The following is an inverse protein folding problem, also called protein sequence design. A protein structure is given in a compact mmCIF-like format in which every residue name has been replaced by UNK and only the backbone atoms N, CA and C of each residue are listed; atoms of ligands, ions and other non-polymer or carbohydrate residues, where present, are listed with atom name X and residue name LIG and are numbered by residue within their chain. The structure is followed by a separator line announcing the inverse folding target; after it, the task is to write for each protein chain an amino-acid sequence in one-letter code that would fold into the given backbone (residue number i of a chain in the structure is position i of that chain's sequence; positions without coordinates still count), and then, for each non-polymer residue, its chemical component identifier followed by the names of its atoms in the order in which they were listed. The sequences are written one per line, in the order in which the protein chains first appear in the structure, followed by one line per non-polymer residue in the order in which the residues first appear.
data_IF_637794092640
#
_entry.id   IF_637794092640
#
_cell.length_a   1.000
_cell.length_b   1.000
_cell.length_c   1.000
_cell.angle_alpha   90.00
_cell.angle_beta   90.00
_cell.angle_gamma   90.00
#
_symmetry.space_group_name_H-M   'P 1'
#
loop_
_entity.id
_entity.type
_entity.pdbx_description
1 polymer ?
#
# COMPACT_ATOMS: atom_id res chain seq x y z
N UNK A 1 20.20 -10.03 -11.88
CA UNK A 1 19.18 -9.78 -10.91
C UNK A 1 20.10 -9.12 -9.48
N UNK A 2 21.16 -9.53 -8.83
CA UNK A 2 21.87 -9.26 -8.07
C UNK A 2 22.24 -7.60 -8.41
N UNK A 3 23.26 -8.16 -9.77
CA UNK A 3 23.77 -7.13 -10.07
C UNK A 3 23.03 -5.49 -10.20
N UNK A 4 21.82 -5.65 -10.52
CA UNK A 4 20.47 -4.67 -10.43
C UNK A 4 20.50 -4.54 -9.12
N UNK A 5 20.29 -4.99 -8.22
CA UNK A 5 19.66 -4.74 -7.45
C UNK A 5 20.86 -4.33 -6.30
N UNK A 6 22.16 -4.53 -6.48
CA UNK A 6 23.21 -3.24 -5.65
C UNK A 6 23.45 -2.25 -6.75
N UNK A 7 22.76 -1.89 -7.96
CA UNK A 7 23.06 -0.78 -8.52
C UNK A 7 21.97 -0.10 -7.84
N UNK A 8 20.27 -0.12 -7.60
CA UNK A 8 19.45 0.57 -7.68
C UNK A 8 18.89 0.01 -5.98
N UNK A 9 19.66 -0.01 -4.58
CA UNK A 9 19.34 -0.05 -3.54
C UNK A 9 17.79 -0.20 -3.34
N UNK A 10 17.28 0.90 -3.54
CA UNK A 10 15.69 1.66 -3.50
C UNK A 10 14.82 0.86 -4.55
N UNK A 11 14.79 -0.13 -5.61
CA UNK A 11 13.93 -0.68 -6.37
C UNK A 11 14.49 -1.80 -6.93
N UNK A 12 14.81 -3.03 -5.77
CA UNK A 12 15.31 -3.93 -5.70
C UNK A 12 14.13 -4.97 -6.84
N UNK A 13 14.44 -5.74 -7.63
CA UNK A 13 13.67 -6.76 -8.91
C UNK A 13 13.96 -6.02 -10.06
N UNK A 14 13.47 -6.60 -11.03
CA UNK A 14 13.81 -6.57 -12.59
C UNK A 14 12.59 -6.77 -13.20
N UNK A 15 11.47 -5.62 -14.01
CA UNK A 15 10.18 -5.94 -14.77
C UNK A 15 10.28 -7.53 -15.54
N UNK A 16 9.42 -8.08 -15.51
CA UNK A 16 8.93 -9.10 -16.31
C UNK A 16 9.52 -8.83 -17.60
N UNK A 17 9.18 -7.66 -18.13
CA UNK A 17 9.59 -7.03 -19.94
C UNK A 17 11.39 -7.22 -19.85
N UNK A 18 11.88 -6.77 -18.93
CA UNK A 18 12.86 -6.68 -19.12
C UNK A 18 14.10 -7.86 -19.00
N UNK A 19 13.46 -8.64 -17.84
CA UNK A 19 14.09 -9.97 -17.28
C UNK A 19 13.76 -11.39 -18.35
N UNK A 20 12.81 -10.64 -19.02
CA UNK A 20 12.41 -11.96 -20.73
C UNK A 20 12.56 -11.24 -21.83
N UNK A 21 13.34 -10.10 -21.88
CA UNK A 21 14.02 -9.74 -23.05
C UNK A 21 15.21 -10.43 -22.66
N UNK A 22 15.97 -10.31 -21.64
CA UNK A 22 17.63 -10.20 -21.44
C UNK A 22 17.89 -12.23 -21.15
N UNK A 23 16.90 -13.06 -20.88
CA UNK A 23 16.05 -14.33 -21.01
C UNK A 23 16.02 -14.69 -22.51
N UNK A 24 15.46 -14.22 -23.37
CA UNK A 24 15.06 -14.15 -24.80
C UNK A 24 13.78 -14.85 -24.80
N UNK A 25 13.10 -15.12 -23.38
CA UNK A 25 11.53 -15.88 -23.32
C UNK A 25 10.35 -14.97 -23.68
N UNK A 26 9.28 -15.54 -23.95
CA UNK A 26 8.40 -14.81 -23.91
C UNK A 26 7.85 -14.14 -22.34
N UNK A 27 7.03 -13.14 -22.37
CA UNK A 27 6.50 -12.37 -20.82
C UNK A 27 5.57 -13.63 -20.32
N UNK A 28 4.53 -13.88 -20.94
CA UNK A 28 3.23 -14.34 -20.11
C UNK A 28 4.40 -15.86 -19.74
N UNK A 29 4.97 -16.54 -20.90
CA UNK A 29 5.86 -17.68 -19.69
C UNK A 29 6.65 -17.53 -18.83
N UNK A 30 7.57 -16.31 -18.85
CA UNK A 30 8.38 -16.32 -17.57
C UNK A 30 7.55 -15.96 -16.32
N UNK A 31 6.51 -15.53 -16.52
CA UNK A 31 5.38 -15.04 -15.82
C UNK A 31 5.11 -16.64 -15.44
N UNK A 32 4.45 -17.70 -16.07
CA UNK A 32 4.17 -18.97 -15.39
C UNK A 32 5.03 -19.93 -14.73
N UNK A 33 6.21 -19.21 -14.95
CA UNK A 33 7.50 -19.85 -14.72
C UNK A 33 7.81 -19.16 -13.40
N UNK A 34 7.54 -18.14 -12.87
CA UNK A 34 7.84 -17.72 -11.59
C UNK A 34 7.40 -18.48 -10.27
N UNK A 35 8.08 -19.43 -9.96
CA UNK A 35 7.80 -19.56 -8.25
C UNK A 35 9.21 -19.46 -7.33
N UNK A 36 9.29 -19.48 -6.05
CA UNK A 36 9.96 -18.99 -5.20
C UNK A 36 11.20 -19.97 -5.64
N UNK A 37 12.40 -19.59 -5.66
CA UNK A 37 12.93 -18.52 -4.40
C UNK A 37 12.24 -16.94 -5.67
N UNK A 38 11.99 -16.41 -6.74
CA UNK A 38 11.60 -16.20 -7.62
C UNK A 38 10.05 -15.77 -7.43
N UNK A 39 9.32 -14.41 -6.44
CA UNK A 39 8.41 -13.85 -6.53
C UNK A 39 8.32 -12.64 -7.69
N UNK A 40 6.92 -12.59 -7.91
CA UNK A 40 6.28 -11.26 -8.64
C UNK A 40 5.82 -9.77 -7.04
N UNK A 41 6.47 -9.45 -6.52
CA UNK A 41 6.38 -8.24 -5.66
C UNK A 41 6.19 -6.85 -6.60
N UNK A 42 5.20 -5.97 -5.93
CA UNK A 42 4.38 -4.89 -7.02
C UNK A 42 5.04 -4.70 -8.32
N UNK A 43 4.57 -6.07 -8.92
CA UNK A 43 5.04 -5.90 -10.56
C UNK A 43 6.30 -5.89 -11.22
N UNK A 44 7.25 -6.50 -10.40
CA UNK A 44 8.56 -6.81 -10.56
C UNK A 44 9.12 -8.25 -9.98
N UNK A 45 9.97 -8.78 -10.70
CA UNK A 45 10.55 -10.14 -10.99
C UNK A 45 11.53 -9.97 -9.48
N UNK A 46 11.28 -10.44 -8.23
CA UNK A 46 12.65 -10.24 -7.48
C UNK A 46 12.81 -11.55 -6.67
N UNK A 47 13.97 -11.81 -6.13
CA UNK A 47 14.20 -13.12 -5.35
C UNK A 47 13.85 -12.64 -4.19
N UNK A 48 12.88 -13.51 -3.14
CA UNK A 48 12.18 -13.14 -2.15
C UNK A 48 13.46 -12.63 -0.54
N UNK A 49 14.23 -12.72 -1.39
CA UNK A 49 15.40 -12.00 -0.19
C UNK A 49 15.65 -10.44 -0.58
N UNK A 50 15.63 -10.10 -2.13
CA UNK A 50 15.71 -8.85 -2.66
C UNK A 50 15.14 -7.89 -2.09
N UNK A 51 13.66 -7.98 -1.65
CA UNK A 51 12.82 -7.24 -1.19
C UNK A 51 13.45 -6.47 -0.05
N UNK A 52 14.28 -6.82 0.95
CA UNK A 52 15.22 -6.34 1.64
C UNK A 52 15.30 -4.64 1.91
N UNK A 53 14.42 -4.03 2.66
CA UNK A 53 15.04 -2.41 2.31
C UNK A 53 16.48 -1.90 3.26
N UNK A 54 17.07 -0.62 2.71
CA UNK A 54 18.32 -0.56 3.40
C UNK A 54 18.15 -0.95 5.26
N UNK A 55 18.90 -0.79 5.85
CA UNK A 55 18.90 -1.01 7.70
C UNK A 55 18.14 0.20 7.46
N UNK A 56 18.68 1.58 7.24
CA UNK A 56 18.85 2.75 7.81
C UNK A 56 16.55 3.09 7.30
N UNK A 57 16.33 2.71 6.34
CA UNK A 57 14.87 2.71 6.04
C UNK A 57 14.39 1.93 6.97
N UNK A 58 14.58 0.81 7.21
CA UNK A 58 14.11 -0.74 8.15
C UNK A 58 13.99 0.42 9.72
N UNK A 59 14.86 1.14 10.25
CA UNK A 59 14.49 1.61 11.14
C UNK A 59 14.11 2.93 11.01
N UNK A 60 13.86 3.21 10.38
CA UNK A 60 12.78 4.75 9.78
C UNK A 60 11.55 4.60 10.00
N UNK A 61 11.47 3.56 9.03
CA UNK A 61 9.89 3.18 9.35
C UNK A 61 9.38 2.45 10.28
N UNK A 62 10.30 1.62 11.37
CA UNK A 62 9.89 1.43 12.79
C UNK A 62 9.68 2.59 13.44
N UNK A 63 10.20 3.94 13.81
CA UNK A 63 10.23 4.65 13.99
C UNK A 63 9.08 5.43 13.37
N UNK A 64 8.56 5.35 12.33
CA UNK A 64 7.31 5.78 11.81
C UNK A 64 6.45 5.33 11.82
N UNK A 65 6.24 3.57 12.19
CA UNK A 65 5.26 2.56 13.21
C UNK A 65 4.56 3.39 14.26
N UNK A 66 5.72 3.44 14.96
CA UNK A 66 5.43 3.82 16.53
C UNK A 66 4.76 5.17 16.43
N UNK A 67 4.62 6.19 15.54
CA UNK A 67 4.65 7.62 15.28
C UNK A 67 2.73 7.08 14.94
N UNK A 68 2.62 6.54 14.03
CA UNK A 68 1.18 5.96 13.74
C UNK A 68 0.52 4.90 14.21
N UNK A 69 0.82 3.83 15.70
CA UNK A 69 0.75 3.35 16.56
C UNK A 69 -0.75 4.38 17.32
N UNK A 70 -0.29 5.61 17.77
CA UNK A 70 -0.87 6.47 18.23
C UNK A 70 -2.21 7.13 17.38
N UNK A 71 -1.92 7.14 16.08
CA UNK A 71 -3.00 8.02 15.24
C UNK A 71 -2.88 7.14 13.91
N UNK A 72 -3.35 5.95 13.66
CA UNK A 72 -3.44 5.27 12.99
C UNK A 72 -3.58 5.71 11.15
N UNK A 73 -4.46 6.95 11.67
CA UNK A 73 -4.77 7.50 9.63
C UNK A 73 -4.48 9.15 10.16
N UNK A 74 -3.88 9.44 11.09
CA UNK A 74 -3.03 10.80 11.05
C UNK A 74 -1.80 10.65 10.59
N UNK A 75 -2.04 10.57 8.84
CA UNK A 75 -0.56 10.90 8.26
C UNK A 75 0.44 11.72 8.54
N UNK A 76 1.29 11.21 8.65
CA UNK A 76 2.78 12.40 9.84
C UNK A 76 3.31 13.94 8.57
N UNK A 77 3.87 14.55 9.40
CA UNK A 77 4.00 15.75 8.24
C UNK A 77 4.83 15.47 7.33
N UNK A 78 5.00 16.43 6.35
CA UNK A 78 6.15 16.18 5.58
C UNK A 78 7.72 16.17 6.54
N UNK A 79 7.96 17.93 7.30
CA UNK A 79 9.43 17.60 7.82
C UNK A 79 9.25 16.27 8.86
N UNK A 80 8.51 15.77 9.76
CA UNK A 80 8.24 14.50 10.33
C UNK A 80 9.37 13.70 9.08
N UNK A 81 8.74 13.34 7.84
CA UNK A 81 9.51 12.47 7.64
C UNK A 81 10.66 12.42 6.89
N UNK A 82 10.92 13.79 6.86
CA UNK A 82 12.50 14.60 6.64
C UNK A 82 13.27 14.12 7.68
N UNK A 83 12.85 14.36 9.15
CA UNK A 83 13.22 14.57 10.45
C UNK A 83 13.83 12.37 10.16
N UNK A 84 13.13 11.93 10.04
CA UNK A 84 12.96 10.41 9.71
C UNK A 84 14.18 9.69 8.98
N UNK A 85 14.51 11.08 7.73
CA UNK A 85 15.25 10.67 6.95
C UNK A 85 14.52 9.24 5.54
N UNK A 86 13.10 9.65 5.33
CA UNK A 86 12.16 9.01 4.64
C UNK A 86 11.90 10.08 3.31
N UNK A 87 12.57 9.80 2.43
CA UNK A 87 12.62 10.71 1.07
C UNK A 87 11.67 9.84 0.40
N UNK A 88 11.25 10.39 -0.87
CA UNK A 88 10.10 9.92 -2.10
C UNK A 88 10.61 8.69 -2.54
N UNK A 89 11.79 8.37 -2.58
CA UNK A 89 12.43 7.12 -3.45
C UNK A 89 11.99 5.88 -1.81
N UNK A 90 12.94 6.31 -0.59
CA UNK A 90 12.77 5.41 0.39
C UNK A 90 11.00 5.09 0.39
N UNK A 91 10.27 6.06 0.61
CA UNK A 91 8.71 6.18 0.59
C UNK A 91 7.96 4.95 -0.37
N UNK A 92 8.59 5.12 -1.63
CA UNK A 92 8.07 4.32 -2.38
C UNK A 92 8.78 3.16 -2.61
N UNK A 93 10.11 2.95 -2.10
CA UNK A 93 10.37 1.43 -1.92
C UNK A 93 9.89 0.74 -1.05
N UNK A 94 9.38 1.36 0.25
CA UNK A 94 8.72 1.13 1.35
C UNK A 94 7.10 0.79 1.15
N UNK A 95 6.47 1.50 -0.11
CA UNK A 95 5.10 1.46 -0.47
C UNK A 95 5.40 0.13 -1.50
N UNK A 96 6.23 -0.51 -2.18
CA UNK A 96 6.56 -1.35 -3.27
C UNK A 96 6.79 -2.51 -2.45
N UNK A 97 7.31 -2.48 -0.95
CA UNK A 97 7.63 -3.79 -0.57
C UNK A 97 6.59 -4.05 0.98
N UNK A 98 5.23 -3.25 0.57
CA UNK A 98 4.37 -3.78 1.60
C UNK A 98 4.65 -3.03 2.84
N UNK A 99 5.55 -2.42 3.13
CA UNK A 99 5.76 -1.96 4.63
C UNK A 99 4.64 -0.38 4.88
N UNK A 100 4.49 0.11 4.05
CA UNK A 100 3.57 1.76 4.37
C UNK A 100 2.79 1.47 3.15
N UNK A 101 1.42 2.22 3.45
CA UNK A 101 0.46 2.54 2.91
C UNK A 101 0.68 3.77 1.91
N UNK A 102 0.75 4.13 1.00
CA UNK A 102 0.51 5.73 0.35
C UNK A 102 -0.70 5.93 -0.64
N UNK A 103 -2.02 6.20 -0.14
CA UNK A 103 -2.88 6.52 -0.70
C UNK A 103 -2.44 7.43 -2.17
N UNK A 104 -1.58 8.82 -1.53
CA UNK A 104 -1.49 9.99 -2.66
C UNK A 104 -0.82 10.39 -2.54
N UNK A 105 -0.08 11.12 -2.87
CA UNK A 105 1.35 11.91 -2.80
C UNK A 105 1.40 12.92 -1.34
N UNK A 106 2.53 12.51 -0.58
CA UNK A 106 2.85 13.46 0.82
C UNK A 106 1.89 13.00 1.86
N UNK A 107 1.26 11.61 1.34
CA UNK A 107 0.18 10.84 2.20
C UNK A 107 0.98 9.59 2.64
N UNK A 108 0.85 8.83 3.32
CA UNK A 108 1.82 8.04 4.25
C UNK A 108 1.44 7.26 5.37
N UNK A 109 0.67 5.79 5.51
CA UNK A 109 -0.21 5.34 6.43
C UNK A 109 0.66 4.03 6.49
N UNK A 110 0.69 3.62 8.21
CA UNK A 110 1.01 1.75 8.01
C UNK A 110 0.04 0.93 7.22
N UNK A 111 1.13 -0.13 7.19
CA UNK A 111 0.94 -1.03 6.21
C UNK A 111 -0.89 -1.77 6.76
N UNK A 112 -1.41 -2.39 6.41
CA UNK A 112 -2.67 -2.54 6.51
C UNK A 112 -3.72 -1.28 6.78
N UNK A 113 -3.56 -0.58 7.03
CA UNK A 113 -4.32 0.84 7.10
C UNK A 113 -5.82 1.03 6.21
N UNK A 114 -5.41 0.31 5.38
CA UNK A 114 -6.62 0.16 4.22
C UNK A 114 -7.81 -0.29 4.83
N UNK A 115 -7.03 -1.75 5.52
CA UNK A 115 -8.11 -2.84 5.73
C UNK A 115 -8.82 -2.86 7.37
N UNK A 116 -7.53 -1.80 7.85
CA UNK A 116 -7.86 -1.48 9.19
C UNK A 116 -9.37 -0.60 9.06
N UNK A 117 -8.93 0.76 8.19
CA UNK A 117 -9.92 1.79 7.73
C UNK A 117 -11.42 0.62 7.35
N UNK A 118 -11.58 -0.08 6.12
CA UNK A 118 -12.43 -0.55 6.18
C UNK A 118 -13.36 -0.73 6.97
N UNK A 119 -12.73 -2.10 7.99
CA UNK A 119 -13.24 -2.12 9.33
C UNK A 119 -13.75 -1.43 9.84
N UNK A 120 -12.96 -0.15 10.44
CA UNK A 120 -13.77 1.01 11.15
C UNK A 120 -15.24 1.53 10.50
N UNK A 121 -15.33 1.63 8.89
CA UNK A 121 -16.19 2.28 8.16
C UNK A 121 -17.06 0.94 8.06
N UNK A 122 -17.40 0.03 8.21
CA UNK A 122 -18.12 -0.84 8.16
C UNK A 122 -19.11 -0.66 9.58
N UNK A 123 -18.86 -0.08 10.72
CA UNK A 123 -19.58 0.11 12.14
C UNK A 123 -20.29 1.48 11.57
N UNK A 124 -20.50 2.14 10.78
CA UNK A 124 -20.96 3.60 10.53
C UNK A 124 -22.59 2.71 9.54
N UNK A 125 -23.47 3.76 9.95
CA UNK A 125 -24.68 3.38 9.50
C UNK A 125 -24.41 3.60 8.08
N UNK A 126 -24.64 2.51 6.86
CA UNK A 126 -24.32 2.39 5.17
C UNK A 126 -25.65 2.98 4.77
N UNK A 127 -25.47 3.54 3.42
CA UNK A 127 -23.95 4.43 3.58
C UNK A 127 -23.53 5.22 4.42
N UNK A 128 -22.39 5.79 4.35
CA UNK A 128 -21.45 6.65 4.73
C UNK A 128 -21.31 7.92 4.44
N UNK A 129 -21.57 9.18 4.87
CA UNK A 129 -20.75 9.88 3.66
C UNK A 129 -19.42 10.36 3.87
N UNK A 130 -18.35 10.99 2.57
CA UNK A 130 -17.39 11.47 3.28
C UNK A 130 -16.88 12.25 5.00
N UNK A 131 -18.14 13.30 5.22
CA UNK A 131 -17.55 13.64 6.79
C UNK A 131 -17.80 12.60 7.77
N UNK A 132 -18.60 11.60 7.73
CA UNK A 132 -18.65 11.02 8.84
C UNK A 132 -17.32 9.66 8.74
N UNK A 133 -16.78 9.24 7.71
CA UNK A 133 -15.88 8.85 7.28
C UNK A 133 -14.85 9.51 7.94
N UNK A 134 -14.44 10.92 7.72
CA UNK A 134 -13.23 11.14 8.25
C UNK A 134 -13.39 11.58 9.85
N UNK A 135 -15.04 11.56 10.38
CA UNK A 135 -14.61 11.46 11.55
C UNK A 135 -14.68 10.52 12.35
N UNK A 136 -15.31 9.13 11.98
CA UNK A 136 -14.81 8.03 12.17
C UNK A 136 -13.36 7.24 12.15
N UNK A 137 -12.54 7.80 11.30
CA UNK A 137 -11.52 7.79 11.15
C UNK A 137 -10.73 8.64 12.13
N UNK A 138 -11.18 9.98 12.45
CA UNK A 138 -10.60 10.42 13.26
C UNK A 138 -9.05 11.01 12.29
N UNK A 139 -9.62 11.07 11.42
CA UNK A 139 -8.57 12.44 10.24
C UNK A 139 -8.94 13.68 9.79
N UNK A 140 -8.04 14.18 9.04
CA UNK A 140 -8.30 15.43 8.08
C UNK A 140 -8.96 14.81 6.67
N UNK A 141 -9.33 16.07 6.17
CA UNK A 141 -9.68 15.64 4.61
C UNK A 141 -8.80 15.83 3.71
N UNK A 142 -7.80 16.16 3.70
CA UNK A 142 -6.58 16.04 3.29
C UNK A 142 -6.05 13.99 2.98
N UNK A 143 -6.63 13.51 4.18
CA UNK A 143 -6.27 12.03 4.27
C UNK A 143 -7.19 11.33 3.77
N UNK A 144 -8.37 11.60 4.51
CA UNK A 144 -9.89 10.90 3.91
C UNK A 144 -10.01 10.62 2.70
N UNK A 145 -10.11 11.28 2.23
CA UNK A 145 -10.88 11.28 0.85
C UNK A 145 -9.67 10.73 -0.36
N UNK A 146 -8.10 10.94 -0.44
CA UNK A 146 -7.38 9.74 -1.11
C UNK A 146 -7.57 8.43 -0.36
N UNK A 147 -7.47 8.18 0.94
CA UNK A 147 -8.18 6.79 1.76
C UNK A 147 -8.89 6.18 0.52
N UNK A 148 -10.46 6.80 1.08
CA UNK A 148 -11.37 6.30 0.47
C UNK A 148 -11.29 6.08 -0.78
N UNK A 149 -10.94 6.69 -2.02
CA UNK A 149 -10.80 6.43 -3.34
C UNK A 149 -9.74 5.51 -3.38
N UNK A 150 -8.73 5.24 -2.35
CA UNK A 150 -7.71 3.89 -2.54
C UNK A 150 -8.38 2.91 -2.02
N UNK A 151 -9.31 2.92 -1.54
CA UNK A 151 -10.38 1.95 -0.44
C UNK A 151 -11.38 1.46 -1.79
N UNK A 152 -11.75 2.48 -2.81
CA UNK A 152 -12.59 2.20 -4.24
C UNK A 152 -12.36 1.12 -4.94
N UNK A 153 -11.03 2.12 -4.91
CA UNK A 153 -10.32 1.20 -6.11
C UNK A 153 -9.28 -0.36 -5.91
N UNK A 154 -8.97 -0.65 -4.59
CA UNK A 154 -9.74 -1.87 -3.89
C UNK A 154 -10.33 -2.68 -3.83
N UNK A 155 -11.65 -2.46 -4.16
CA UNK A 155 -13.11 -2.63 -3.87
C UNK A 155 -13.41 -2.93 -2.40
N UNK A 156 -12.81 -2.45 -1.96
CA UNK A 156 -12.98 -2.60 -0.33
C UNK A 156 -14.15 -1.45 0.31
N UNK A 157 -14.24 -0.71 -0.59
CA UNK A 157 -15.98 0.43 -0.54
C UNK A 157 -16.34 0.59 -1.80
N UNK A 158 -17.33 0.84 -1.81
CA UNK A 158 -18.57 1.20 -3.11
C UNK A 158 -18.56 2.84 -3.47
N UNK A 159 -18.37 4.00 -3.83
CA UNK A 159 -18.73 4.95 -4.31
C UNK A 159 -20.01 5.06 -5.16
N UNK A 160 -21.21 5.38 -4.23
CA UNK A 160 -22.88 5.21 -4.73
C UNK A 160 -23.14 6.79 -5.74
N UNK A 161 -23.86 6.60 -6.47
CA UNK A 161 -24.46 8.02 -7.05
C UNK A 161 -24.48 9.34 -6.44
N UNK A 162 -24.88 9.15 -5.25
CA UNK A 162 -24.83 10.24 -4.31
C UNK A 162 -23.78 11.13 -3.50
N UNK A 163 -22.74 10.31 -4.18
CA UNK A 163 -21.73 10.55 -2.92
C UNK A 163 -21.48 9.78 -2.17
N UNK A 164 -22.21 9.21 -1.58
CA UNK A 164 -22.14 8.10 -0.14
C UNK A 164 -21.26 7.08 -0.75
N UNK A 165 -20.79 5.87 0.47
CA UNK A 165 -20.11 5.13 0.44
C UNK A 165 -20.49 4.26 1.14
N UNK A 166 -20.32 2.70 0.04
CA UNK A 166 -21.00 1.34 1.20
C UNK A 166 -19.48 0.70 1.33
N UNK A 167 -19.17 0.19 2.45
CA UNK A 167 -18.07 -0.84 2.66
C UNK A 167 -18.71 -2.11 1.36
N UNK A 168 -17.88 -2.71 1.25
CA UNK A 168 -18.06 -4.01 0.26
C UNK A 168 -17.82 -5.25 1.93
N UNK A 169 -18.94 -6.00 1.03
CA UNK A 169 -18.81 -7.43 2.44
C UNK A 169 -18.21 -7.85 1.28
N UNK A 170 -16.84 -8.73 1.54
CA UNK A 170 -16.31 -9.67 0.96
C UNK A 170 -17.40 -10.57 1.31
N UNK A 171 -18.37 -10.90 -0.07
CA UNK A 171 -19.17 -11.61 0.38
C UNK A 171 -20.03 -12.52 1.93
N UNK A 172 -20.80 -12.22 2.44
CA UNK A 172 -21.68 -13.22 3.54
C UNK A 172 -22.97 -12.42 3.27
N UNK A 173 -23.72 -12.93 2.20
CA UNK A 173 -25.14 -13.11 1.85
C UNK A 173 -24.97 -14.62 1.00
N UNK A 174 -25.67 -15.37 1.54
CA UNK A 174 -26.80 -15.47 2.53
C UNK A 174 -27.13 -16.70 3.44
N UNK A 175 -28.12 -16.45 4.45
CA UNK A 175 -28.36 -17.63 5.09
C UNK A 175 -29.74 -17.99 4.49
N UNK A 176 -30.67 -18.95 5.17
CA UNK A 176 -31.19 -20.31 4.82
C UNK A 176 -32.66 -19.66 3.55
N UNK A 177 -33.29 -20.59 3.25
CA UNK A 177 -33.89 -21.24 2.21
C UNK A 177 -33.87 -22.39 2.00
#
# INVERSE_FOLDING_TARGET
MRAHDAAQPLSPGVPPAVLAAHLHVPEPLLRALLHPPLVLVGGRVTTGEDTALPPAVERALTALEADLDAAPFGAPTVDRLRELGLDERALAAAARAGRVLRPAPGIVLAAGAAEAAARRLAALDQPFTTSEARVCLGTSRRVALPLLEHLDRRGLTRRLPDDRRTVTTAGTASGPR
#
